data_IF_801804086685
#
_entry.id   IF_801804086685
#
_cell.length_a   1.000
_cell.length_b   1.000
_cell.length_c   1.000
_cell.angle_alpha   90.00
_cell.angle_beta   90.00
_cell.angle_gamma   90.00
#
_symmetry.space_group_name_H-M   'P 1'
#
loop_
_entity.id
_entity.type
_entity.pdbx_description
1 polymer ?
#
# COMPACT_ATOMS: atom_id res chain seq x y z
N UNK A 1 10.05 14.57 51.96
CA UNK A 1 8.60 14.91 51.32
C UNK A 1 8.39 15.26 49.59
N UNK A 2 8.82 16.30 50.14
CA UNK A 2 8.45 17.54 49.06
C UNK A 2 9.40 17.00 47.42
N UNK A 3 10.51 16.82 47.68
CA UNK A 3 11.10 16.07 46.47
C UNK A 3 10.57 15.07 45.97
N UNK A 4 9.98 14.19 46.43
CA UNK A 4 9.05 12.71 46.17
C UNK A 4 8.29 12.95 45.22
N UNK A 5 7.46 14.30 45.84
CA UNK A 5 6.32 14.52 45.22
C UNK A 5 6.48 15.11 43.87
N UNK A 6 7.28 16.17 43.35
CA UNK A 6 8.04 16.74 42.33
C UNK A 6 8.25 15.19 41.37
N UNK A 7 9.09 14.37 41.55
CA UNK A 7 9.38 13.40 40.95
C UNK A 7 8.23 12.57 40.71
N UNK A 8 7.14 12.62 41.34
CA UNK A 8 6.45 11.56 41.45
C UNK A 8 5.02 12.19 39.76
N UNK A 9 5.00 13.58 40.28
CA UNK A 9 4.54 14.72 39.19
C UNK A 9 5.12 15.05 37.60
N UNK A 10 6.28 14.63 38.33
CA UNK A 10 7.02 14.43 36.71
C UNK A 10 6.83 13.23 35.57
N UNK A 11 7.01 11.82 36.57
CA UNK A 11 6.81 10.67 36.07
C UNK A 11 5.33 10.86 35.46
N UNK A 12 4.14 11.08 36.28
CA UNK A 12 3.17 11.13 35.55
C UNK A 12 3.03 12.10 34.42
N UNK A 13 3.87 13.19 34.22
CA UNK A 13 3.94 14.18 32.84
C UNK A 13 4.33 13.46 31.79
N UNK A 14 5.50 12.24 32.31
CA UNK A 14 6.35 11.66 31.00
C UNK A 14 5.29 10.53 30.65
N UNK A 15 4.51 9.90 31.70
CA UNK A 15 3.81 8.43 30.87
C UNK A 15 2.33 9.15 30.27
N UNK A 16 1.88 10.55 30.64
CA UNK A 16 1.00 11.24 29.57
C UNK A 16 0.93 11.59 28.51
N UNK A 17 2.53 12.38 28.30
CA UNK A 17 2.79 12.92 26.83
C UNK A 17 3.50 11.19 26.31
N UNK A 18 3.89 10.20 27.00
CA UNK A 18 4.29 9.00 26.30
C UNK A 18 2.85 8.54 25.48
N UNK A 19 1.65 8.12 26.55
CA UNK A 19 0.53 8.06 25.81
C UNK A 19 0.10 8.64 25.07
N UNK A 20 -0.28 10.41 25.10
CA UNK A 20 -0.37 11.07 23.99
C UNK A 20 -0.08 10.55 22.54
N UNK A 21 1.43 10.56 22.71
CA UNK A 21 2.17 10.23 21.22
C UNK A 21 2.14 9.07 20.65
N UNK A 22 1.54 7.73 21.57
CA UNK A 22 1.58 6.49 21.07
C UNK A 22 -0.36 6.69 20.32
N UNK A 23 -0.75 7.26 21.19
CA UNK A 23 -2.41 7.02 20.28
C UNK A 23 -2.33 8.19 18.84
N UNK A 24 -1.98 9.13 19.28
CA UNK A 24 -1.85 10.40 17.83
C UNK A 24 -1.27 9.19 16.82
N UNK A 25 0.27 8.63 17.13
CA UNK A 25 0.58 7.84 15.88
C UNK A 25 0.11 6.86 15.13
N UNK A 26 -0.72 5.98 16.15
CA UNK A 26 -1.43 5.02 15.41
C UNK A 26 -2.60 5.76 14.95
N UNK A 27 -3.47 6.64 14.92
CA UNK A 27 -4.46 7.43 14.36
C UNK A 27 -4.01 8.13 13.10
N UNK A 28 -2.80 8.03 12.89
CA UNK A 28 -2.86 8.46 11.60
C UNK A 28 -2.14 8.21 10.69
N UNK A 29 -1.26 6.67 11.56
CA UNK A 29 -1.31 5.42 10.14
C UNK A 29 -2.39 5.03 9.71
N UNK A 30 -3.38 4.78 10.36
CA UNK A 30 -4.74 4.42 9.68
C UNK A 30 -5.43 4.95 9.23
N UNK A 31 -5.65 6.62 9.34
CA UNK A 31 -6.42 7.71 8.49
C UNK A 31 -5.29 7.53 7.01
N UNK A 32 -3.92 7.13 7.08
CA UNK A 32 -3.07 7.25 5.93
C UNK A 32 -3.47 6.32 5.15
N UNK A 33 -3.63 4.75 5.70
CA UNK A 33 -3.44 3.26 5.15
C UNK A 33 -4.77 3.76 4.29
N UNK A 34 -5.99 4.25 4.99
CA UNK A 34 -7.81 4.42 4.77
C UNK A 34 -7.55 4.96 3.39
N UNK A 35 -6.73 6.29 3.48
CA UNK A 35 -6.72 7.30 2.42
C UNK A 35 -5.90 6.58 1.14
N UNK A 36 -5.05 5.61 1.38
CA UNK A 36 -4.14 5.26 0.21
C UNK A 36 -4.86 3.78 -0.05
N UNK A 37 -5.25 3.18 0.48
CA UNK A 37 -5.83 2.01 0.08
C UNK A 37 -7.39 1.86 -0.95
N UNK A 38 -8.35 3.13 -0.66
CA UNK A 38 -9.84 3.20 -1.30
C UNK A 38 -9.24 3.67 -2.75
N UNK A 39 -8.49 4.54 -2.71
CA UNK A 39 -7.49 5.05 -4.25
C UNK A 39 -7.21 3.61 -5.03
N UNK A 40 -6.37 3.01 -4.25
CA UNK A 40 -5.57 1.67 -4.88
C UNK A 40 -6.62 0.98 -5.27
N UNK A 41 -8.05 0.34 -4.41
CA UNK A 41 -8.86 -0.32 -4.77
C UNK A 41 -9.94 0.48 -6.01
N UNK A 42 -10.00 1.52 -6.01
CA UNK A 42 -10.89 2.47 -7.18
C UNK A 42 -9.93 2.06 -8.43
N UNK A 43 -8.66 2.23 -8.06
CA UNK A 43 -7.66 2.23 -9.30
C UNK A 43 -7.66 0.62 -10.14
N UNK A 44 -7.26 -0.29 -9.23
CA UNK A 44 -7.70 -1.72 -9.38
C UNK A 44 -9.21 -1.94 -9.83
N UNK A 45 -10.10 -1.58 -9.45
CA UNK A 45 -11.33 -1.52 -10.25
C UNK A 45 -11.81 -1.24 -11.83
N UNK A 46 -10.85 0.47 -11.73
CA UNK A 46 -11.10 0.93 -13.01
C UNK A 46 -10.33 0.24 -14.06
N UNK A 47 -9.09 -0.57 -13.53
CA UNK A 47 -8.11 -1.05 -14.02
C UNK A 47 -8.81 -2.50 -15.01
N UNK A 48 -9.34 -3.45 -13.71
CA UNK A 48 -10.00 -4.71 -14.33
C UNK A 48 -11.14 -4.52 -15.57
N UNK A 49 -11.70 -3.63 -15.89
CA UNK A 49 -12.71 -2.60 -16.50
C UNK A 49 -12.25 -2.50 -17.88
N UNK A 50 -11.01 -2.48 -18.21
CA UNK A 50 -9.67 -1.97 -19.07
C UNK A 50 -8.63 -2.91 -19.65
N UNK A 51 -9.07 -4.16 -18.54
CA UNK A 51 -7.89 -5.21 -18.99
C UNK A 51 -9.04 -6.33 -18.95
N UNK A 52 -8.32 -7.35 -19.51
CA UNK A 52 -9.02 -8.51 -20.58
C UNK A 52 -9.70 -9.08 -19.65
N UNK A 53 -11.06 -10.37 -19.18
CA UNK A 53 -12.17 -10.29 -19.10
C UNK A 53 -11.30 -11.06 -17.69
N UNK A 54 -10.12 -11.96 -17.92
CA UNK A 54 -9.70 -12.95 -16.81
C UNK A 54 -9.29 -12.30 -15.32
N UNK A 55 -9.09 -10.63 -15.78
CA UNK A 55 -8.98 -9.56 -14.20
C UNK A 55 -10.32 -9.56 -13.79
N UNK A 56 -11.41 -9.57 -14.30
CA UNK A 56 -12.51 -9.49 -13.79
C UNK A 56 -12.82 -10.42 -12.86
N UNK A 57 -13.53 -9.83 -11.51
CA UNK A 57 -13.20 -10.47 -10.57
C UNK A 57 -15.31 -9.87 -9.87
N UNK A 58 -15.70 -11.19 -9.80
CA UNK A 58 -17.29 -11.41 -9.50
C UNK A 58 -17.65 -10.56 -8.21
N UNK A 59 -16.79 -10.82 -7.17
CA UNK A 59 -16.57 -10.10 -5.87
C UNK A 59 -16.37 -8.38 -5.60
N UNK A 60 -16.56 -7.51 -5.13
CA UNK A 60 -16.27 -6.53 -4.51
C UNK A 60 -14.36 -6.42 -4.69
N UNK A 61 -13.53 -5.99 -5.50
CA UNK A 61 -12.05 -5.77 -5.23
C UNK A 61 -11.93 -5.16 -3.45
N UNK A 62 -11.49 -5.68 -3.11
CA UNK A 62 -10.59 -5.93 -1.96
C UNK A 62 -9.20 -5.96 -1.46
N UNK A 63 -8.58 -5.14 -1.04
CA UNK A 63 -6.73 -5.44 -0.99
C UNK A 63 -6.90 -5.52 0.66
N UNK A 64 -5.40 -6.00 0.96
CA UNK A 64 -4.55 -6.28 2.19
C UNK A 64 -3.42 -5.51 2.29
N UNK A 65 -3.18 -4.81 3.14
CA UNK A 65 -2.35 -3.80 3.52
C UNK A 65 -0.72 -5.01 3.79
N UNK A 66 0.17 -5.00 2.75
CA UNK A 66 1.54 -5.72 3.62
C UNK A 66 2.62 -5.27 4.17
N UNK A 67 2.16 -4.46 4.87
CA UNK A 67 3.08 -2.90 5.85
C UNK A 67 4.01 -3.98 6.67
N UNK A 68 3.16 -5.28 7.27
CA UNK A 68 3.94 -6.33 8.33
C UNK A 68 5.37 -6.98 7.41
N UNK A 69 5.38 -7.56 5.88
CA UNK A 69 6.27 -7.74 5.27
C UNK A 69 7.81 -7.12 5.60
N UNK A 70 7.20 -5.69 5.06
CA UNK A 70 8.67 -4.68 4.49
C UNK A 70 8.40 -3.57 4.71
N UNK A 71 7.96 -3.32 6.33
CA UNK A 71 7.85 -2.19 7.03
C UNK A 71 6.88 -1.05 7.44
N UNK A 72 6.96 -0.53 8.49
CA UNK A 72 6.41 0.25 9.13
C UNK A 72 5.65 1.54 8.18
N UNK A 73 4.48 1.37 7.82
CA UNK A 73 4.15 2.95 6.87
C UNK A 73 4.66 2.53 5.37
N UNK A 74 4.30 1.59 5.12
CA UNK A 74 4.65 1.51 3.64
C UNK A 74 2.93 0.71 2.84
N UNK A 75 2.52 1.82 2.06
CA UNK A 75 1.35 1.91 1.59
C UNK A 75 1.78 1.06 0.34
N UNK A 76 1.75 -0.28 0.56
CA UNK A 76 1.70 -1.20 -0.50
C UNK A 76 0.28 -2.28 -0.26
N UNK A 77 -0.36 -2.19 -1.12
CA UNK A 77 -1.77 -3.23 -1.27
C UNK A 77 -1.69 -4.63 -2.18
N UNK A 78 -2.02 -5.61 -1.54
CA UNK A 78 -2.06 -7.19 -2.45
C UNK A 78 -3.27 -7.29 -2.45
N UNK A 79 -3.51 -7.94 -3.54
CA UNK A 79 -4.85 -8.03 -4.44
C UNK A 79 -4.62 -9.74 -5.20
N UNK A 80 -5.56 -10.49 -4.64
CA UNK A 80 -5.63 -11.89 -5.03
C UNK A 80 -7.18 -11.55 -5.54
N UNK A 81 -6.56 -12.82 -6.79
CA UNK A 81 -7.44 -13.12 -7.77
C UNK A 81 -7.35 -14.83 -7.59
N UNK A 82 -8.33 -15.38 -8.08
CA UNK A 82 -9.16 -16.87 -8.08
C UNK A 82 -8.79 -17.19 -9.14
N UNK A 83 -8.76 -16.46 -10.69
CA UNK A 83 -8.77 -16.83 -11.65
C UNK A 83 -7.15 -17.35 -12.31
N UNK A 84 -7.35 -19.27 -12.76
CA UNK A 84 -6.15 -19.82 -12.72
C UNK A 84 -5.50 -19.50 -14.30
N UNK A 85 -6.84 -18.50 -15.25
CA UNK A 85 -6.41 -18.25 -16.50
C UNK A 85 -5.33 -16.94 -16.55
N UNK A 86 -5.01 -16.28 -15.35
CA UNK A 86 -4.09 -14.92 -15.55
C UNK A 86 -2.92 -15.55 -15.81
N UNK A 87 -2.35 -16.95 -15.99
CA UNK A 87 -1.04 -17.87 -16.66
C UNK A 87 -1.09 -17.76 -18.11
N UNK A 88 -2.34 -17.65 -19.03
CA UNK A 88 -2.25 -17.50 -20.38
C UNK A 88 -2.68 -16.03 -20.97
N UNK A 89 -2.99 -15.09 -20.43
CA UNK A 89 -2.51 -13.79 -20.68
C UNK A 89 -1.35 -12.79 -20.37
N UNK A 90 -0.67 -12.68 -21.37
CA UNK A 90 0.66 -11.99 -21.01
C UNK A 90 0.26 -10.47 -20.58
N UNK A 91 -0.24 -10.17 -19.59
CA UNK A 91 -0.17 -8.86 -19.41
C UNK A 91 1.25 -8.51 -18.59
N UNK A 92 2.01 -7.13 -18.97
CA UNK A 92 3.18 -7.21 -18.22
C UNK A 92 2.76 -6.24 -17.12
N UNK A 93 3.26 -6.36 -16.20
CA UNK A 93 3.11 -5.02 -14.74
C UNK A 93 3.07 -4.13 -15.06
N UNK A 94 4.16 -3.62 -16.47
CA UNK A 94 4.13 -2.52 -17.16
C UNK A 94 2.96 -1.79 -17.54
N UNK A 95 1.86 -3.00 -17.96
CA UNK A 95 0.82 -2.34 -18.43
C UNK A 95 -0.25 -2.35 -17.68
N UNK A 96 -0.51 -2.80 -16.37
CA UNK A 96 -1.03 -2.75 -15.38
C UNK A 96 -0.98 -1.38 -14.61
N UNK A 97 0.71 -1.36 -14.87
CA UNK A 97 1.06 0.24 -14.13
C UNK A 97 0.43 1.83 -14.73
N UNK A 98 0.63 1.32 -16.64
CA UNK A 98 0.13 2.24 -17.17
C UNK A 98 -1.55 2.83 -16.75
N UNK A 99 -2.33 1.62 -16.68
CA UNK A 99 -3.26 1.41 -16.02
C UNK A 99 -3.98 2.39 -15.35
N UNK A 100 -3.39 1.95 -14.04
CA UNK A 100 -3.61 2.37 -12.78
C UNK A 100 -3.23 3.78 -12.07
N UNK A 101 -2.09 4.28 -13.25
CA UNK A 101 -1.34 5.65 -13.57
C UNK A 101 -2.29 6.31 -14.23
N UNK A 102 -3.13 5.86 -15.08
CA UNK A 102 -4.33 6.61 -16.04
C UNK A 102 -5.75 7.18 -15.03
N UNK A 103 -5.80 6.12 -14.41
CA UNK A 103 -6.80 6.32 -13.40
C UNK A 103 -6.14 7.60 -12.63
N UNK A 104 -4.70 7.29 -12.39
CA UNK A 104 -4.49 8.40 -11.02
C UNK A 104 -4.66 9.81 -12.01
N UNK A 105 -4.10 9.98 -13.19
CA UNK A 105 -4.13 11.15 -14.03
C UNK A 105 -5.35 11.82 -14.09
N UNK A 106 -6.73 10.70 -14.36
CA UNK A 106 -7.87 11.27 -14.39
C UNK A 106 -8.50 11.68 -13.16
N UNK A 107 -7.98 11.46 -12.38
CA UNK A 107 -9.07 11.50 -10.94
C UNK A 107 -7.48 12.56 -10.02
N UNK A 108 -6.79 13.27 -10.80
CA UNK A 108 -5.65 13.98 -10.10
C UNK A 108 -4.85 13.64 -8.23
N UNK A 109 -5.04 12.09 -8.89
CA UNK A 109 -3.76 11.62 -7.66
C UNK A 109 -2.77 11.77 -8.08
N UNK A 110 -2.24 12.68 -7.04
CA UNK A 110 -0.42 12.87 -7.28
C UNK A 110 -0.01 12.23 -5.44
N UNK A 111 0.64 11.81 -6.39
CA UNK A 111 1.78 10.87 -5.39
C UNK A 111 2.74 11.63 -4.05
N UNK A 112 3.37 11.54 -3.62
CA UNK A 112 4.31 11.98 -2.57
C UNK A 112 5.43 13.10 -3.47
N UNK A 113 5.51 14.58 -3.15
CA UNK A 113 5.95 15.36 -3.87
C UNK A 113 5.71 16.11 -5.18
N UNK A 114 4.06 15.52 -5.20
CA UNK A 114 3.64 15.61 -6.62
C UNK A 114 4.18 14.33 -7.58
N UNK A 115 4.82 13.76 -7.11
CA UNK A 115 4.71 12.73 -7.87
C UNK A 115 3.29 12.15 -9.29
N UNK A 116 3.48 12.28 -10.33
CA UNK A 116 2.21 12.56 -11.49
C UNK A 116 1.87 10.98 -11.62
N UNK A 117 2.96 10.12 -11.50
CA UNK A 117 2.58 8.41 -11.52
C UNK A 117 3.19 7.84 -10.48
N UNK A 118 2.00 7.99 -9.25
CA UNK A 118 1.85 7.35 -8.11
C UNK A 118 1.71 5.83 -7.91
N UNK A 119 1.31 5.70 -8.64
CA UNK A 119 0.98 4.09 -8.36
C UNK A 119 2.27 3.34 -8.92
N UNK A 120 2.85 2.01 -8.49
CA UNK A 120 3.58 1.01 -9.13
C UNK A 120 3.05 -0.66 -8.62
N UNK A 121 3.56 -1.31 -9.83
CA UNK A 121 3.34 -2.81 -9.19
C UNK A 121 4.46 -3.20 -9.21
N UNK A 122 4.52 -4.03 -7.52
CA UNK A 122 5.63 -3.97 -7.32
C UNK A 122 6.32 -5.54 -6.88
N UNK A 123 5.07 -6.26 -7.44
CA UNK A 123 5.45 -7.85 -6.98
C UNK A 123 3.70 -8.66 -7.90
N UNK A 124 4.20 -9.73 -8.46
CA UNK A 124 2.77 -10.58 -9.35
C UNK A 124 3.46 -11.81 -9.34
N UNK A 125 2.87 -13.01 -8.23
CA UNK A 125 3.39 -14.08 -8.14
C UNK A 125 2.09 -14.89 -7.82
N UNK A 126 1.92 -16.01 -8.29
CA UNK A 126 1.20 -17.07 -7.76
C UNK A 126 1.86 -17.62 -6.86
N UNK A 127 0.80 -18.19 -5.29
CA UNK A 127 0.91 -18.35 -4.48
C UNK A 127 0.79 -20.24 -4.79
N UNK A 128 2.05 -21.21 -4.07
CA UNK A 128 1.79 -22.35 -4.64
C UNK A 128 0.96 -23.39 -3.91
N UNK A 129 0.65 -22.72 -2.80
CA UNK A 129 -0.47 -23.49 -1.96
C UNK A 129 -2.52 -23.32 -2.30
N UNK A 130 -2.66 -22.14 -2.86
CA UNK A 130 -3.69 -21.67 -3.28
C UNK A 130 -4.10 -21.90 -4.49
N UNK A 131 -3.19 -21.93 -4.97
CA UNK A 131 -3.16 -21.33 -6.43
C UNK A 131 -3.62 -20.16 -7.25
N UNK A 132 -3.82 -19.05 -5.93
CA UNK A 132 -4.12 -17.92 -6.42
C UNK A 132 -3.12 -16.48 -6.89
N UNK A 133 -3.51 -16.08 -7.92
CA UNK A 133 -2.49 -14.37 -7.85
C UNK A 133 -2.72 -13.91 -7.37
N UNK A 134 -1.26 -13.29 -6.50
CA UNK A 134 -0.91 -12.13 -5.83
C UNK A 134 -0.73 -11.03 -6.23
N UNK A 135 -0.73 -9.86 -6.37
CA UNK A 135 -0.49 -8.12 -6.82
C UNK A 135 -0.20 -7.42 -6.23
N UNK A 136 1.19 -7.08 -5.31
CA UNK A 136 1.50 -6.08 -5.23
C UNK A 136 1.09 -4.95 -5.09
N UNK A 137 0.13 -3.84 -5.33
CA UNK A 137 0.59 -2.28 -5.42
C UNK A 137 0.69 -1.51 -4.54
N UNK A 138 1.82 -0.35 -5.13
CA UNK A 138 1.89 0.15 -4.10
C UNK A 138 1.50 2.29 -4.43
N UNK A 139 1.00 2.40 -3.74
CA UNK A 139 0.68 4.00 -3.65
C UNK A 139 1.77 4.88 -2.84
N UNK A 140 2.48 5.38 -3.78
CA UNK A 140 3.69 6.02 -3.55
C UNK A 140 3.25 7.63 -3.01
N UNK A 141 2.74 7.46 -1.83
CA UNK A 141 1.92 8.71 -0.96
C UNK A 141 3.28 9.39 -0.03
N UNK A 142 4.01 8.72 0.72
CA UNK A 142 4.77 9.02 1.88
C UNK A 142 6.27 8.90 1.45
N UNK A 143 7.20 9.56 2.15
CA UNK A 143 9.01 9.07 2.10
C UNK A 143 9.23 7.49 2.45
N UNK A 144 8.19 6.68 3.53
CA UNK A 144 8.52 5.52 3.33
C UNK A 144 8.68 4.76 2.68
N UNK A 145 7.43 4.70 1.54
CA UNK A 145 7.31 4.08 0.63
C UNK A 145 7.46 4.32 -0.84
N UNK A 146 8.36 5.66 -0.66
CA UNK A 146 9.22 6.08 -2.07
C UNK A 146 10.32 5.27 -1.64
N UNK A 147 11.26 5.53 -0.15
CA UNK A 147 12.55 4.70 0.15
C UNK A 147 12.01 3.06 -0.58
N UNK A 148 11.11 2.64 -0.18
CA UNK A 148 10.48 0.81 -0.09
C UNK A 148 10.76 1.13 -1.66
N UNK A 149 9.36 1.18 -2.53
CA UNK A 149 9.67 1.11 -3.82
C UNK A 149 11.57 1.15 -4.67
N UNK A 150 11.88 2.51 -4.34
CA UNK A 150 13.36 2.21 -4.57
C UNK A 150 14.21 1.56 -4.47
N UNK A 151 13.90 0.80 -3.53
CA UNK A 151 14.78 -0.23 -2.81
C UNK A 151 14.25 -1.88 -3.70
N UNK A 152 13.00 -1.92 -4.09
CA UNK A 152 12.26 -2.96 -4.47
C UNK A 152 13.08 -3.00 -6.24
N UNK A 153 13.11 -1.50 -6.96
CA UNK A 153 13.37 -1.58 -8.35
C UNK A 153 14.67 -1.95 -8.31
N UNK A 154 15.71 -1.91 -7.05
CA UNK A 154 17.09 -2.10 -7.23
C UNK A 154 17.29 -3.96 -7.22
N UNK A 155 16.55 -4.14 -6.26
CA UNK A 155 16.77 -5.58 -6.30
C UNK A 155 16.28 -6.30 -7.49
N UNK A 156 15.17 -6.36 -8.78
CA UNK A 156 14.69 -6.79 -9.57
C UNK A 156 15.75 -6.19 -10.43
N UNK A 157 16.90 -5.29 -10.97
CA UNK A 157 17.87 -4.89 -11.48
C UNK A 157 19.25 -5.63 -11.46
N UNK A 158 19.04 -6.53 -10.15
CA UNK A 158 20.06 -6.99 -9.73
C UNK A 158 20.00 -8.98 -9.96
N UNK A 159 18.61 -9.31 -10.97
CA UNK A 159 18.05 -10.63 -10.87
C UNK A 159 18.09 -10.96 -12.20
#
# INVERSE_FOLDING_TARGET
>A
MFFILIIAVLILVLIIISVIRRHAAKTTTNQLIMASQLPTNQAMRYAQDNLPEVFRQKQPISSTLVANVWGHGVMTFEFIFDDLRITNQVITMIELENILNDYACKNDLNGYRGLKKPFKVTDFWQALDDHKWHIDITYIINQVTLEYTHDIEKLNTRA
#
